data_IF_386147627928
#
_entry.id   IF_386147627928
#
_cell.length_a   1.000
_cell.length_b   1.000
_cell.length_c   1.000
_cell.angle_alpha   90.00
_cell.angle_beta   90.00
_cell.angle_gamma   90.00
#
_symmetry.space_group_name_H-M   'P 1'
#
loop_
_entity.id
_entity.type
_entity.pdbx_description
1 polymer ?
#
# COMPACT_ATOMS: atom_id res chain seq x y z
N UNK A 1 -4.13 5.21 4.36
CA UNK A 1 -4.06 3.79 5.40
C UNK A 1 -3.30 4.38 6.01
N UNK A 2 -2.99 3.62 7.07
CA UNK A 2 -2.09 3.11 8.84
C UNK A 2 -2.67 2.01 9.03
N UNK A 3 -2.33 1.43 9.99
CA UNK A 3 -2.82 0.20 11.16
C UNK A 3 -1.66 -0.17 11.61
N UNK A 4 -1.80 -0.42 13.41
CA UNK A 4 -0.66 -1.18 13.81
C UNK A 4 -1.47 -1.94 15.07
N UNK A 5 -1.09 -2.85 15.16
CA UNK A 5 -1.42 -4.21 16.12
C UNK A 5 -2.01 -3.85 17.71
N UNK A 6 -1.27 -2.65 17.92
CA UNK A 6 -1.05 -1.92 19.66
C UNK A 6 -2.59 -1.00 19.22
N UNK A 7 -3.00 -0.54 18.04
CA UNK A 7 -4.01 -0.05 18.44
C UNK A 7 -5.19 -1.18 17.87
N UNK A 8 -5.04 -1.83 17.52
CA UNK A 8 -6.24 -2.91 17.19
C UNK A 8 -5.32 -4.59 16.92
N UNK A 9 -5.33 -5.60 18.03
CA UNK A 9 -4.60 -6.85 17.20
C UNK A 9 -5.42 -7.32 15.81
N UNK A 10 -6.43 -7.69 16.48
CA UNK A 10 -7.38 -8.65 15.42
C UNK A 10 -7.13 -10.08 15.78
N UNK A 11 -7.06 -10.04 17.14
CA UNK A 11 -7.31 -12.00 17.55
C UNK A 11 -8.18 -12.31 17.54
N UNK A 12 -8.11 -13.82 17.10
CA UNK A 12 -9.11 -14.60 16.83
C UNK A 12 -10.30 -14.54 15.51
N UNK A 13 -10.23 -13.40 14.87
CA UNK A 13 -11.01 -12.68 13.97
C UNK A 13 -10.17 -11.90 12.69
N UNK A 14 -9.51 -12.68 11.70
CA UNK A 14 -9.16 -11.76 10.96
C UNK A 14 -10.39 -10.56 10.60
N UNK A 15 -9.54 -9.24 10.20
CA UNK A 15 -10.38 -8.14 9.59
C UNK A 15 -9.84 -8.00 7.90
N UNK A 16 -10.18 -7.17 7.25
CA UNK A 16 -10.05 -7.20 5.61
C UNK A 16 -10.68 -5.94 5.00
N UNK A 17 -9.84 -4.69 4.46
CA UNK A 17 -10.07 -3.72 4.41
C UNK A 17 -9.33 -3.60 3.14
N UNK A 18 -9.99 -2.83 2.23
CA UNK A 18 -9.80 -2.35 0.54
C UNK A 18 -9.37 -0.84 0.66
N UNK A 19 -8.28 -0.39 -0.32
CA UNK A 19 -7.94 1.06 -0.08
C UNK A 19 -7.51 1.03 -1.71
N UNK A 20 -8.83 1.61 -2.67
CA UNK A 20 -7.95 2.15 -3.70
C UNK A 20 -8.27 0.56 -4.39
N UNK A 21 -6.90 -0.30 -5.19
CA UNK A 21 -6.76 -1.45 -5.55
C UNK A 21 -6.14 -2.39 -4.84
N UNK A 22 -6.15 -1.57 -3.68
CA UNK A 22 -5.26 -2.59 -2.48
C UNK A 22 -6.01 -3.51 -1.59
N UNK A 23 -5.68 -4.62 -1.16
CA UNK A 23 -6.67 -5.11 -0.19
C UNK A 23 -5.11 -5.49 1.08
N UNK A 24 -6.06 -5.01 2.05
CA UNK A 24 -5.32 -5.70 3.48
C UNK A 24 -6.26 -6.25 4.35
N UNK A 25 -4.82 -7.54 4.86
CA UNK A 25 -5.53 -8.58 5.82
C UNK A 25 -5.21 -8.26 6.96
N UNK A 26 -5.58 -8.09 8.34
CA UNK A 26 -5.49 -8.14 9.56
C UNK A 26 -5.49 -9.30 10.61
N UNK A 27 -4.38 -9.81 10.77
CA UNK A 27 -4.74 -11.21 11.83
C UNK A 27 -3.71 -10.83 12.83
N UNK A 28 -3.64 -11.13 13.99
CA UNK A 28 -2.92 -11.33 15.00
C UNK A 28 -2.50 -12.90 15.69
N UNK A 29 -3.21 -13.85 15.09
CA UNK A 29 -3.25 -14.69 15.58
C UNK A 29 -4.23 -15.54 16.59
N UNK A 30 -4.46 -16.64 17.31
CA UNK A 30 -5.47 -16.62 17.91
C UNK A 30 -5.17 -17.24 19.32
N UNK A 31 -6.05 -16.56 20.35
CA UNK A 31 -5.67 -16.29 21.92
C UNK A 31 -5.56 -17.72 22.37
N UNK A 32 -6.66 -18.91 22.03
CA UNK A 32 -6.48 -20.42 22.10
C UNK A 32 -5.47 -21.04 21.82
N UNK A 33 -4.28 -20.31 21.21
CA UNK A 33 -3.41 -20.80 20.43
C UNK A 33 -2.14 -20.70 21.26
N UNK A 34 -2.23 -18.81 22.12
CA UNK A 34 -1.56 -18.25 23.21
C UNK A 34 -1.05 -16.99 22.42
N UNK A 35 -1.54 -17.04 21.04
CA UNK A 35 -1.57 -15.47 20.46
C UNK A 35 -1.97 -14.45 21.99
N UNK A 36 -1.40 -13.30 22.19
CA UNK A 36 -2.01 -12.07 23.57
C UNK A 36 -1.75 -10.65 23.04
N UNK A 37 -1.32 -11.01 21.54
CA UNK A 37 -0.64 -9.70 21.02
C UNK A 37 -0.53 -9.08 19.47
N UNK A 38 -1.06 -8.37 19.11
CA UNK A 38 -0.27 -8.50 17.51
C UNK A 38 0.68 -6.84 17.41
N UNK A 39 2.09 -7.36 17.63
CA UNK A 39 3.23 -6.06 17.49
C UNK A 39 2.96 -5.95 15.75
N UNK A 40 2.44 -5.97 14.56
CA UNK A 40 2.94 -5.97 13.18
C UNK A 40 2.01 -4.51 12.89
N UNK A 41 2.49 -3.87 12.01
CA UNK A 41 1.84 -2.88 11.28
C UNK A 41 1.48 -2.68 9.86
N UNK A 42 1.12 -1.89 9.17
CA UNK A 42 0.73 -2.02 7.76
C UNK A 42 0.73 -1.06 7.28
N UNK A 43 0.91 -0.01 6.08
CA UNK A 43 0.42 0.99 5.61
C UNK A 43 0.18 0.86 4.07
N UNK A 44 -0.90 1.63 3.39
CA UNK A 44 -1.35 1.36 2.20
C UNK A 44 -1.28 2.99 1.45
N UNK A 45 -0.34 3.50 0.76
CA UNK A 45 -1.37 4.84 -0.06
C UNK A 45 -1.49 4.30 -1.48
N UNK A 46 -1.74 5.20 -1.74
CA UNK A 46 -1.74 5.34 -3.57
C UNK A 46 -2.57 6.68 -4.21
N UNK A 47 -2.18 6.99 -5.61
CA UNK A 47 -2.37 8.38 -6.10
C UNK A 47 -4.31 8.23 -6.11
N UNK A 48 -4.99 9.42 -6.11
CA UNK A 48 -6.17 9.40 -6.48
C UNK A 48 -6.66 9.13 -7.87
N UNK A 49 -5.63 9.41 -8.91
CA UNK A 49 -5.86 8.64 -10.23
C UNK A 49 -5.16 7.39 -10.70
N UNK A 50 -4.33 6.34 -8.81
CA UNK A 50 -4.21 5.04 -9.76
C UNK A 50 -2.72 5.16 -10.38
N UNK A 51 -2.39 5.99 -10.75
CA UNK A 51 -0.81 6.14 -11.68
C UNK A 51 0.38 5.84 -10.42
N UNK A 52 0.37 5.26 -9.23
CA UNK A 52 1.10 5.06 -8.01
C UNK A 52 0.44 4.10 -6.86
N UNK A 53 0.97 3.46 -6.38
CA UNK A 53 0.87 3.13 -5.07
C UNK A 53 1.73 2.22 -4.52
N UNK A 54 1.68 2.55 -2.95
CA UNK A 54 2.42 1.87 -1.88
C UNK A 54 2.33 0.66 -0.95
N UNK A 55 2.53 -0.11 -0.79
CA UNK A 55 1.85 -0.85 0.74
C UNK A 55 3.74 -1.20 1.19
N UNK A 56 3.17 -1.15 2.87
CA UNK A 56 4.16 -1.57 3.43
C UNK A 56 3.49 -2.73 4.69
N UNK A 57 4.16 -3.67 5.08
CA UNK A 57 4.27 -4.41 6.04
C UNK A 57 5.29 -4.53 7.37
N UNK A 58 5.27 -4.26 8.34
CA UNK A 58 6.38 -4.29 9.67
C UNK A 58 5.86 -5.19 10.39
N UNK A 59 6.50 -5.94 10.68
CA UNK A 59 6.64 -7.21 11.34
C UNK A 59 7.74 -6.74 13.07
N UNK A 60 6.78 -6.38 13.79
CA UNK A 60 7.09 -5.69 15.28
C UNK A 60 7.80 -6.99 16.00
N UNK A 61 8.84 -6.54 17.25
CA UNK A 61 9.37 -7.67 18.19
C UNK A 61 9.27 -7.02 19.22
N UNK A 62 8.85 -7.80 20.61
CA UNK A 62 8.79 -6.52 21.22
C UNK A 62 7.94 -5.59 22.06
N UNK A 63 6.75 -5.44 21.77
CA UNK A 63 6.12 -4.34 21.42
C UNK A 63 5.31 -4.41 20.03
N UNK A 64 4.01 -3.22 19.63
CA UNK A 64 3.89 -3.15 18.53
C UNK A 64 4.62 -0.87 18.23
N UNK A 65 5.42 -0.53 19.38
CA UNK A 65 5.82 0.71 19.24
C UNK A 65 6.91 1.11 18.12
N UNK A 66 8.11 -0.16 17.76
CA UNK A 66 8.52 0.62 16.72
C UNK A 66 8.06 -0.05 14.85
N UNK A 67 7.09 -0.83 14.84
CA UNK A 67 5.98 -1.29 14.12
C UNK A 67 5.26 0.29 13.82
N UNK A 68 4.90 0.19 15.00
CA UNK A 68 3.64 1.55 14.41
C UNK A 68 4.63 2.72 14.08
N UNK A 69 5.96 3.21 14.86
CA UNK A 69 6.40 4.36 14.01
C UNK A 69 7.04 4.40 13.14
N UNK A 70 7.12 3.02 12.22
CA UNK A 70 7.76 2.73 10.95
C UNK A 70 6.45 3.24 10.35
N UNK A 71 5.42 2.69 10.43
CA UNK A 71 3.82 3.55 9.61
C UNK A 71 3.56 4.77 9.72
N UNK A 72 4.24 5.24 10.92
CA UNK A 72 3.70 6.57 11.04
C UNK A 72 4.84 7.16 10.50
N UNK A 73 6.09 7.00 10.19
CA UNK A 73 6.84 7.47 9.21
C UNK A 73 7.06 7.68 8.16
N UNK A 74 6.32 6.46 7.50
CA UNK A 74 5.75 6.79 6.12
C UNK A 74 4.73 7.42 6.03
N UNK A 75 3.53 7.39 6.88
CA UNK A 75 2.10 8.17 6.96
C UNK A 75 2.50 9.14 6.91
N UNK A 76 3.78 9.84 7.86
CA UNK A 76 4.20 11.86 7.87
C UNK A 76 4.44 12.02 6.65
N UNK A 77 5.23 10.85 5.71
CA UNK A 77 6.46 11.51 4.64
C UNK A 77 5.43 12.12 3.60
N UNK A 78 6.07 13.92 3.43
CA UNK A 78 4.97 14.33 2.00
C UNK A 78 6.19 14.07 1.13
N UNK A 79 7.05 13.58 0.70
CA UNK A 79 8.04 13.61 -0.22
C UNK A 79 7.70 11.93 -1.09
N UNK A 80 6.82 11.06 -0.50
CA UNK A 80 5.93 10.05 -1.20
C UNK A 80 5.87 9.98 -2.67
N UNK A 81 4.38 11.05 -2.51
CA UNK A 81 3.98 11.37 -3.59
C UNK A 81 4.63 12.30 -4.91
N UNK A 82 5.71 12.37 -4.54
CA UNK A 82 6.82 13.40 -5.48
C UNK A 82 7.51 12.24 -6.22
N UNK A 83 8.23 11.27 -5.18
CA UNK A 83 9.27 10.51 -5.74
C UNK A 83 8.30 9.12 -6.57
N UNK A 84 6.87 9.12 -6.17
CA UNK A 84 6.40 7.63 -6.59
C UNK A 84 5.28 8.29 -7.76
N UNK A 85 5.16 9.51 -8.04
CA UNK A 85 4.36 9.89 -8.85
C UNK A 85 4.90 11.35 -9.79
N UNK A 86 6.45 11.07 -10.30
CA UNK A 86 7.53 11.44 -11.15
C UNK A 86 7.74 10.77 -11.55
N UNK A 87 7.98 10.51 -13.50
CA UNK A 87 8.26 10.13 -14.21
C UNK A 87 10.29 10.21 -13.83
N UNK A 88 10.32 8.97 -13.39
CA UNK A 88 12.10 9.15 -12.66
C UNK A 88 12.83 7.64 -13.58
N UNK A 89 13.60 7.85 -13.56
CA UNK A 89 14.13 6.68 -14.75
C UNK A 89 14.73 5.61 -13.73
N UNK A 90 14.44 5.48 -12.27
CA UNK A 90 14.27 4.88 -11.52
C UNK A 90 13.73 5.33 -10.22
N UNK A 91 12.19 5.49 -10.21
CA UNK A 91 11.65 5.81 -8.83
C UNK A 91 11.52 4.37 -7.57
N UNK A 92 12.08 3.22 -7.78
CA UNK A 92 12.50 2.44 -6.87
C UNK A 92 13.54 2.90 -5.73
N UNK A 93 14.81 2.99 -6.96
CA UNK A 93 16.04 3.07 -6.18
C UNK A 93 16.00 4.56 -5.74
N UNK A 94 15.50 5.55 -6.14
CA UNK A 94 14.83 6.73 -4.79
C UNK A 94 14.08 6.69 -4.29
N UNK A 95 12.86 5.51 -4.01
CA UNK A 95 11.99 5.57 -2.57
C UNK A 95 13.45 4.63 -1.97
N UNK A 96 13.76 3.80 -2.08
CA UNK A 96 14.84 3.11 -1.37
C UNK A 96 15.61 4.01 -0.53
N UNK A 97 16.50 4.96 -1.23
CA UNK A 97 17.54 5.91 -0.75
C UNK A 97 16.80 6.43 0.24
N UNK A 98 15.52 7.37 -0.08
CA UNK A 98 14.86 8.09 0.70
C UNK A 98 14.60 7.58 1.97
N UNK A 99 13.68 5.93 1.88
CA UNK A 99 13.53 5.39 3.04
C UNK A 99 14.57 4.71 3.75
N UNK A 100 15.73 4.29 3.39
CA UNK A 100 16.88 4.49 3.90
C UNK A 100 17.73 5.27 5.23
N UNK A 101 17.05 6.81 4.31
CA UNK A 101 17.54 7.97 5.11
C UNK A 101 16.39 8.22 6.21
N UNK A 102 15.19 8.30 5.76
CA UNK A 102 14.27 8.07 6.94
C UNK A 102 14.38 7.64 7.79
N UNK A 103 14.50 6.09 7.98
CA UNK A 103 14.59 5.47 9.37
C UNK A 103 15.44 5.73 9.81
N UNK A 104 17.17 5.46 9.30
CA UNK A 104 18.09 6.11 10.03
C UNK A 104 18.07 7.40 10.81
N UNK A 105 17.40 8.14 10.59
CA UNK A 105 17.20 9.33 10.87
C UNK A 105 16.22 9.58 11.78
N UNK A 106 15.26 8.60 12.14
CA UNK A 106 14.16 8.40 13.00
C UNK A 106 14.84 8.58 14.35
N UNK A 107 14.11 9.33 15.36
CA UNK A 107 14.73 9.46 16.81
C UNK A 107 13.84 7.82 17.38
N UNK A 108 14.03 6.98 17.57
CA UNK A 108 14.07 5.51 18.34
C UNK A 108 15.02 5.93 19.57
N UNK A 109 14.77 7.00 20.36
CA UNK A 109 15.55 6.91 21.48
C UNK A 109 14.60 6.29 22.47
N UNK A 110 13.24 6.87 22.95
CA UNK A 110 12.46 6.37 23.85
C UNK A 110 11.41 5.23 23.14
N UNK A 111 11.85 4.34 21.89
CA UNK A 111 11.21 2.77 21.34
C UNK A 111 11.58 2.18 21.48
N UNK A 112 10.68 0.80 22.51
CA UNK A 112 11.01 -0.22 22.77
C UNK A 112 10.47 -1.47 21.50
N UNK A 113 11.55 -2.49 21.62
CA UNK A 113 11.53 -3.33 20.22
C UNK A 113 12.56 -2.99 19.05
N UNK A 114 11.88 -3.84 17.92
CA UNK A 114 12.51 -3.64 16.49
C UNK A 114 11.72 -4.01 15.79
N UNK A 115 11.92 -3.94 14.75
CA UNK A 115 10.94 -4.11 13.24
C UNK A 115 11.75 -3.94 11.96
N UNK A 116 10.99 -5.22 10.94
CA UNK A 116 11.67 -5.55 9.88
C UNK A 116 10.16 -5.45 8.64
N UNK A 117 10.52 -3.65 7.74
CA UNK A 117 9.83 -3.43 6.61
C UNK A 117 10.06 -3.99 5.88
N UNK A 118 8.70 -4.52 5.12
CA UNK A 118 8.85 -4.85 3.99
C UNK A 118 7.86 -3.48 2.81
N UNK A 119 8.56 -3.25 2.03
CA UNK A 119 7.78 -2.19 1.23
C UNK A 119 7.47 -2.76 -0.09
N UNK A 120 6.50 -2.23 -0.92
CA UNK A 120 6.26 -2.99 -2.24
C UNK A 120 5.51 -1.22 -3.31
N UNK A 121 5.97 -0.94 -4.15
CA UNK A 121 5.54 0.13 -4.53
C UNK A 121 5.52 -0.07 -6.07
N UNK A 122 4.19 0.37 -6.75
CA UNK A 122 4.14 0.04 -8.21
C UNK A 122 4.04 1.95 -8.85
N UNK A 123 4.91 2.07 -9.82
CA UNK A 123 5.15 2.82 -10.61
C UNK A 123 4.17 3.12 -11.83
N UNK A 124 3.45 3.42 -12.34
CA UNK A 124 2.58 3.25 -13.87
C UNK A 124 3.44 4.62 -14.69
N UNK A 125 4.40 4.64 -15.36
CA UNK A 125 4.92 5.20 -16.03
C UNK A 125 3.27 5.41 -17.31
N UNK A 126 2.26 6.47 -17.34
CA UNK A 126 1.82 6.67 -18.33
C UNK A 126 3.15 7.29 -19.16
N UNK A 127 2.43 6.79 -20.42
CA UNK A 127 3.37 6.86 -21.75
C UNK A 127 2.41 8.54 -21.97
N UNK A 128 3.64 9.87 -22.11
CA UNK A 128 3.18 11.28 -22.45
C UNK A 128 1.81 10.60 -23.69
N UNK A 129 0.71 10.39 -23.34
CA UNK A 129 -0.34 10.78 -24.58
C UNK A 129 -0.96 9.72 -25.06
N UNK A 130 -2.00 9.25 -23.93
CA UNK A 130 -3.34 8.51 -24.59
C UNK A 130 -4.53 9.56 -24.64
N UNK A 131 -4.60 10.45 -24.78
CA UNK A 131 -6.19 11.83 -24.67
C UNK A 131 -7.28 10.21 -24.43
N UNK A 132 -7.87 10.47 -23.23
CA UNK A 132 -9.46 9.91 -22.62
C UNK A 132 -10.11 10.85 -23.88
N UNK A 133 -10.55 9.84 -25.34
CA UNK A 133 -11.10 10.40 -26.25
C UNK A 133 -11.62 8.62 -27.15
N UNK A 134 -11.98 8.07 -26.53
CA UNK A 134 -12.45 6.71 -27.33
C UNK A 134 -14.06 6.37 -26.71
N UNK A 135 -15.25 7.27 -27.29
CA UNK A 135 -16.28 6.29 -27.04
C UNK A 135 -16.24 5.61 -27.76
N UNK A 136 -16.65 4.30 -26.93
CA UNK A 136 -17.53 2.93 -27.71
C UNK A 136 -18.30 3.32 -29.18
N UNK A 137 -18.01 3.45 -30.05
CA UNK A 137 -18.16 3.29 -31.46
C UNK A 137 -19.88 2.03 -31.02
N UNK A 138 -21.14 2.38 -31.24
CA UNK A 138 -21.87 0.99 -31.44
C UNK A 138 -21.76 0.85 -32.60
N UNK A 139 -21.13 -0.27 -32.82
CA UNK A 139 -21.40 -1.18 -34.15
C UNK A 139 -22.81 -1.97 -34.24
N UNK A 140 -23.97 -1.23 -34.54
CA UNK A 140 -25.13 -1.29 -35.48
C UNK A 140 -24.88 -2.94 -36.22
N UNK A 141 -25.17 -4.34 -35.96
CA UNK A 141 -25.18 -4.96 -36.83
C UNK A 141 -26.75 -5.17 -37.58
N UNK A 142 -26.72 -4.70 -39.02
CA UNK A 142 -27.58 -4.88 -39.57
C UNK A 142 -27.93 -6.49 -39.98
N UNK A 143 -28.61 -7.27 -40.01
CA UNK A 143 -28.82 -8.54 -40.25
C UNK A 143 -30.10 -8.32 -41.16
N UNK A 144 -29.39 -8.61 -42.77
CA UNK A 144 -30.84 -8.49 -43.25
C UNK A 144 -31.35 -10.47 -44.02
N UNK A 145 -32.20 -10.47 -43.18
CA UNK A 145 -32.48 -12.11 -43.87
C UNK A 145 -33.27 -11.97 -45.22
N UNK A 146 -32.77 -12.81 -46.00
CA UNK A 146 -33.26 -13.02 -47.25
C UNK A 146 -34.55 -14.25 -47.26
N UNK A 147 -35.68 -13.78 -47.45
CA UNK A 147 -36.47 -14.76 -47.64
C UNK A 147 -36.14 -15.13 -49.46
N UNK A 148 -36.46 -16.62 -49.46
CA UNK A 148 -36.48 -17.54 -50.43
C UNK A 148 -37.68 -17.86 -50.53
N UNK A 149 -38.41 -17.69 -51.70
CA UNK A 149 -39.86 -18.31 -51.88
C UNK A 149 -40.00 -19.48 -52.11
#
# INVERSE_FOLDING_TARGET
>A
MRWAGGERAYLDQPDVVASGHMVLGRYGGRTVAGARQNEDAAFLRHAPAGHWEMAAVADGHAGADSSALAVRLLDGDPLLPQILGQPAPNPLAALHAHLVTRFQTADTSSIAGETAVLVAARCSLQPDGEAAGAQPQQNSHVTTRRRKQ
#
